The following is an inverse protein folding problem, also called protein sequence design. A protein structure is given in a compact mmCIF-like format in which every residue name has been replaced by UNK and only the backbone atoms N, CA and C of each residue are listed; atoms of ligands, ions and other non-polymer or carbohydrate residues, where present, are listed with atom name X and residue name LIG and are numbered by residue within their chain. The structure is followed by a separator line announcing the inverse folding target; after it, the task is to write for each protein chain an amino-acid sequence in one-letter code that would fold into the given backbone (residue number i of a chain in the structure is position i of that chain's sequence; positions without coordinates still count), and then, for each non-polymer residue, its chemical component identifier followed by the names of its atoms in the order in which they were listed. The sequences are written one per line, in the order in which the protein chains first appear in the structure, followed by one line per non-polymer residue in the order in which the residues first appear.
data_IF_012934489060
#
_entry.id   IF_012934489060
#
_cell.length_a   1.000
_cell.length_b   1.000
_cell.length_c   1.000
_cell.angle_alpha   90.00
_cell.angle_beta   90.00
_cell.angle_gamma   90.00
#
_symmetry.space_group_name_H-M   'P 1'
#
loop_
_entity.id
_entity.type
_entity.pdbx_description
1 polymer ?
#
# COMPACT_ATOMS: atom_id res chain seq x y z
N UNK A 1 -18.16 -17.14 -36.38
CA UNK A 1 -17.04 -16.72 -36.48
C UNK A 1 -16.84 -16.43 -35.24
N UNK A 2 -15.94 -17.07 -34.33
CA UNK A 2 -16.14 -16.45 -32.64
C UNK A 2 -14.26 -15.78 -32.62
N UNK A 3 -14.17 -14.73 -32.01
CA UNK A 3 -12.66 -14.28 -32.18
C UNK A 3 -12.45 -15.05 -30.88
N UNK A 4 -11.02 -16.05 -31.02
CA UNK A 4 -10.43 -16.21 -29.95
C UNK A 4 -9.65 -15.05 -29.36
N UNK A 5 -9.83 -14.64 -27.93
CA UNK A 5 -9.55 -14.24 -27.29
C UNK A 5 -8.24 -14.56 -26.82
N UNK A 6 -7.34 -13.49 -27.56
CA UNK A 6 -5.52 -13.02 -27.90
C UNK A 6 -4.98 -13.66 -26.33
N UNK A 7 -4.74 -14.74 -25.88
CA UNK A 7 -3.79 -14.57 -24.50
C UNK A 7 -2.63 -13.89 -24.53
N UNK A 8 -2.68 -12.41 -23.72
CA UNK A 8 -1.41 -11.69 -23.81
C UNK A 8 -0.34 -12.95 -23.52
N UNK A 9 1.12 -12.26 -23.87
CA UNK A 9 2.27 -13.26 -23.98
C UNK A 9 2.81 -13.28 -22.14
N UNK A 10 2.58 -14.54 -21.64
CA UNK A 10 3.52 -15.09 -20.47
C UNK A 10 4.34 -13.96 -19.63
N UNK A 11 5.06 -13.04 -20.30
CA UNK A 11 5.68 -12.11 -19.15
C UNK A 11 4.81 -10.77 -18.53
N UNK A 12 3.50 -10.56 -19.42
CA UNK A 12 2.61 -9.07 -18.93
C UNK A 12 1.72 -9.97 -18.05
N UNK A 13 1.26 -11.20 -17.85
CA UNK A 13 0.32 -11.65 -16.59
C UNK A 13 1.15 -11.69 -15.85
N UNK A 14 2.28 -12.02 -15.39
CA UNK A 14 3.16 -12.12 -14.19
C UNK A 14 3.64 -10.72 -13.64
N UNK A 15 3.49 -9.76 -14.40
CA UNK A 15 3.11 -8.65 -13.93
C UNK A 15 2.00 -7.90 -13.24
N UNK A 16 0.45 -8.58 -13.38
CA UNK A 16 -0.59 -8.15 -13.08
C UNK A 16 -0.63 -9.39 -11.43
N UNK A 17 0.08 -10.05 -11.24
CA UNK A 17 -0.21 -11.69 -10.61
C UNK A 17 0.32 -11.08 -8.95
N UNK A 18 1.31 -10.25 -8.94
CA UNK A 18 1.84 -9.42 -7.30
C UNK A 18 0.31 -9.24 -6.43
N UNK A 19 0.36 -11.01 -5.62
CA UNK A 19 -0.50 -10.31 -4.93
C UNK A 19 -0.26 -9.39 -3.47
N UNK A 20 -1.26 -8.41 -3.49
CA UNK A 20 -1.08 -7.43 -2.08
C UNK A 20 -1.68 -7.56 -0.89
N UNK A 21 -0.66 -7.65 -0.31
CA UNK A 21 -1.74 -7.63 1.01
C UNK A 21 -1.60 -6.31 1.76
N UNK A 22 -2.45 -5.86 2.13
CA UNK A 22 -3.03 -4.57 2.98
C UNK A 22 -2.88 -4.90 4.15
N UNK A 23 -1.88 -4.31 5.22
CA UNK A 23 -1.93 -3.89 6.76
C UNK A 23 -2.57 -2.72 7.31
N UNK A 24 -3.42 -2.66 7.77
CA UNK A 24 -3.94 -1.41 8.56
C UNK A 24 -4.11 -1.47 10.38
N UNK A 25 -3.22 -0.84 10.71
CA UNK A 25 -3.82 -0.30 12.24
C UNK A 25 -4.28 0.55 12.25
N UNK A 26 -5.52 0.80 13.07
CA UNK A 26 -6.04 2.21 13.50
C UNK A 26 -6.32 2.55 15.21
N UNK A 27 -5.78 3.65 15.66
CA UNK A 27 -5.87 3.94 17.04
C UNK A 27 -7.19 4.04 17.58
N UNK A 28 -7.25 3.77 18.57
CA UNK A 28 -8.39 4.27 19.48
C UNK A 28 -9.24 5.20 18.66
N UNK A 29 -10.71 4.95 18.22
CA UNK A 29 -11.10 6.63 18.36
C UNK A 29 -11.28 7.13 16.76
N UNK A 30 -10.21 6.67 16.33
CA UNK A 30 -10.14 6.71 14.77
C UNK A 30 -11.28 7.16 13.92
N UNK A 31 -12.56 6.31 14.03
CA UNK A 31 -14.26 6.24 13.26
C UNK A 31 -14.86 7.70 13.95
N UNK A 32 -14.56 8.14 14.95
CA UNK A 32 -15.00 9.07 15.00
C UNK A 32 -14.18 10.44 14.87
N UNK A 33 -13.02 10.30 14.82
CA UNK A 33 -12.34 11.55 13.88
C UNK A 33 -12.54 11.78 11.98
N UNK A 34 -12.60 10.28 11.74
CA UNK A 34 -13.30 10.47 10.54
C UNK A 34 -11.65 10.54 9.17
N UNK A 35 -12.65 11.24 8.50
CA UNK A 35 -11.44 11.28 7.29
C UNK A 35 -10.05 12.34 7.68
N UNK A 36 -10.40 13.12 8.36
CA UNK A 36 -8.90 13.79 8.97
C UNK A 36 -8.15 13.25 10.06
N UNK A 37 -7.99 11.80 10.08
CA UNK A 37 -7.16 11.02 11.17
C UNK A 37 -5.76 11.04 10.16
N UNK A 38 -4.62 11.65 10.50
CA UNK A 38 -3.38 11.37 9.53
C UNK A 38 -2.96 9.83 9.67
N UNK A 39 -2.46 9.80 8.56
CA UNK A 39 -1.93 8.57 7.33
C UNK A 39 -0.62 8.48 7.24
N UNK A 40 -0.35 7.55 7.70
CA UNK A 40 1.62 6.74 7.39
C UNK A 40 1.28 5.40 6.31
N UNK A 41 1.69 5.66 5.48
CA UNK A 41 1.58 4.71 4.29
C UNK A 41 3.00 4.40 3.94
N UNK A 42 3.22 2.95 3.87
CA UNK A 42 4.25 2.24 3.72
C UNK A 42 4.19 1.42 2.73
N UNK A 43 4.84 1.32 1.59
CA UNK A 43 4.41 0.35 0.45
C UNK A 43 6.38 0.41 -0.16
N UNK A 44 6.50 -0.57 -0.22
CA UNK A 44 8.01 -1.32 -1.30
C UNK A 44 8.92 -0.14 -0.84
N UNK A 45 9.63 -0.09 0.31
CA UNK A 45 11.00 0.55 0.51
C UNK A 45 10.63 2.22 0.61
N UNK A 46 9.40 2.85 0.16
CA UNK A 46 8.56 4.04 -0.08
C UNK A 46 7.85 4.37 1.58
N UNK A 47 7.80 5.64 2.50
CA UNK A 47 6.68 5.78 2.83
C UNK A 47 6.26 7.47 2.85
N UNK A 48 4.89 7.30 3.15
CA UNK A 48 4.39 8.78 2.59
C UNK A 48 3.38 8.88 3.72
N UNK A 49 2.91 10.02 4.23
CA UNK A 49 2.71 11.06 5.67
C UNK A 49 2.04 11.71 4.85
N UNK A 50 0.74 11.64 5.41
CA UNK A 50 -0.95 12.63 4.87
C UNK A 50 -1.22 13.02 6.25
N UNK A 51 -0.77 14.60 6.91
CA UNK A 51 -0.96 14.71 8.32
C UNK A 51 -2.44 15.21 8.28
N UNK A 52 -3.14 15.72 7.25
CA UNK A 52 -4.31 15.68 6.88
C UNK A 52 -5.67 14.76 6.93
N UNK A 53 -4.79 13.34 7.23
CA UNK A 53 -5.51 12.14 6.21
C UNK A 53 -6.13 11.67 5.28
N UNK A 54 -6.98 11.57 4.77
CA UNK A 54 -7.74 11.02 3.67
C UNK A 54 -8.83 12.13 2.89
N UNK A 55 -8.93 13.37 4.14
CA UNK A 55 -9.68 14.44 3.94
C UNK A 55 -9.06 15.38 2.79
N UNK A 56 -7.35 15.37 2.75
CA UNK A 56 -6.55 16.07 1.93
C UNK A 56 -4.75 15.27 1.58
N UNK A 57 -5.57 14.15 0.77
CA UNK A 57 -5.05 13.02 0.64
C UNK A 57 -3.81 13.80 -0.54
N UNK A 58 -4.19 14.70 -1.35
CA UNK A 58 -3.21 15.75 -1.99
C UNK A 58 -2.03 16.06 -1.56
N UNK A 59 -1.84 16.33 -0.19
CA UNK A 59 -1.01 16.90 0.56
C UNK A 59 -0.05 15.96 1.43
N UNK A 60 0.42 14.71 0.90
CA UNK A 60 1.34 14.15 1.33
C UNK A 60 3.20 14.33 1.30
N UNK A 61 4.01 13.84 2.42
CA UNK A 61 4.82 14.30 2.21
C UNK A 61 5.73 13.07 2.62
N UNK A 62 6.68 12.70 1.87
CA UNK A 62 7.65 11.93 2.00
C UNK A 62 8.91 12.16 3.46
N UNK A 63 9.01 11.49 4.10
CA UNK A 63 9.18 11.97 6.14
C UNK A 63 10.75 11.48 5.69
N UNK A 64 11.72 12.20 6.19
CA UNK A 64 13.34 11.77 6.61
C UNK A 64 13.22 10.29 7.61
N UNK A 65 14.26 9.85 7.21
CA UNK A 65 14.07 8.46 8.18
C UNK A 65 13.82 8.93 9.69
N UNK A 66 14.64 10.42 10.18
CA UNK A 66 14.41 10.45 11.87
C UNK A 66 12.80 10.98 11.77
N UNK A 67 12.44 11.31 10.96
CA UNK A 67 10.78 11.75 11.04
C UNK A 67 9.98 10.30 11.29
N UNK A 68 10.80 9.41 10.60
CA UNK A 68 9.69 8.31 10.36
C UNK A 68 9.89 7.75 11.64
N UNK A 69 11.04 7.64 12.20
CA UNK A 69 10.78 7.16 13.51
C UNK A 69 9.64 7.36 14.60
N UNK A 70 9.83 9.37 14.43
CA UNK A 70 8.86 9.79 15.16
C UNK A 70 7.27 9.97 14.84
N UNK A 71 7.33 9.29 14.16
CA UNK A 71 5.87 9.49 13.41
C UNK A 71 5.23 7.63 14.17
N UNK A 72 6.35 6.40 13.52
CA UNK A 72 5.96 5.26 14.23
C UNK A 72 6.06 4.92 16.03
N UNK A 73 6.42 6.29 16.64
CA UNK A 73 5.71 6.13 17.76
C UNK A 73 4.70 6.83 18.44
N UNK A 74 4.04 7.89 17.48
CA UNK A 74 2.72 8.23 17.25
C UNK A 74 1.44 7.76 17.44
N UNK A 75 0.40 7.58 18.51
CA UNK A 75 -0.19 6.48 18.61
C UNK A 75 -2.24 7.26 18.24
N UNK A 76 -1.55 8.32 17.42
CA UNK A 76 -2.85 9.21 16.80
C UNK A 76 -2.93 8.93 15.32
N UNK A 77 -2.24 8.32 14.66
CA UNK A 77 -2.22 8.09 13.49
C UNK A 77 -2.61 6.87 12.81
N UNK A 78 -3.24 6.56 11.85
CA UNK A 78 -3.68 5.63 10.82
C UNK A 78 -2.20 4.94 10.51
N UNK A 79 -1.60 4.50 9.82
CA UNK A 79 -0.73 3.08 9.67
C UNK A 79 -1.26 1.84 8.55
N UNK A 80 -1.00 2.54 7.71
CA UNK A 80 -1.65 1.27 6.11
C UNK A 80 0.04 0.92 6.01
N UNK A 81 -0.02 -0.40 5.67
CA UNK A 81 1.94 -0.60 5.39
C UNK A 81 0.78 -1.98 4.11
N UNK A 82 1.47 -1.59 3.03
CA UNK A 82 1.41 -2.66 1.58
C UNK A 82 2.47 -3.63 1.93
N UNK A 83 2.36 -4.93 1.75
CA UNK A 83 3.09 -5.99 1.45
C UNK A 83 2.58 -6.97 0.52
N UNK A 84 4.06 -6.56 -0.47
CA UNK A 84 4.03 -6.98 -2.04
C UNK A 84 4.34 -8.66 -1.73
N UNK A 85 3.75 -9.66 -2.21
CA UNK A 85 4.42 -11.17 -2.44
C UNK A 85 4.86 -11.73 -3.51
N UNK A 86 6.23 -11.58 -3.93
CA UNK A 86 6.45 -11.97 -5.25
C UNK A 86 6.02 -12.62 -5.96
N UNK A 87 5.60 -12.77 -7.25
CA UNK A 87 4.56 -13.87 -7.63
C UNK A 87 6.08 -15.27 -7.78
N UNK A 88 5.15 -16.65 -7.26
CA UNK A 88 5.60 -17.51 -7.30
C UNK A 88 6.67 -18.24 -8.42
N UNK A 89 8.11 -18.74 -9.27
CA UNK A 89 8.33 -18.91 -10.04
C UNK A 89 7.01 -20.68 -10.44
N UNK A 90 6.62 -20.00 -11.51
CA UNK A 90 5.85 -20.99 -12.02
C UNK A 90 6.44 -22.42 -12.30
N UNK A 91 5.77 -23.64 -11.87
CA UNK A 91 6.45 -24.81 -12.28
C UNK A 91 7.67 -24.97 -13.72
N UNK A 92 8.54 -25.64 -13.59
CA UNK A 92 8.82 -26.45 -15.06
C UNK A 92 7.91 -27.09 -15.89
N UNK A 93 7.68 -26.72 -17.30
CA UNK A 93 6.54 -27.11 -17.91
C UNK A 93 6.95 -28.94 -18.29
N UNK A 94 7.04 -29.98 -17.90
CA UNK A 94 7.39 -30.75 -17.86
C UNK A 94 6.88 -32.02 -19.42
#
# INVERSE_FOLDING_TARGET
MTPACGALPEPLSRLFDARKTVHVYAPPGAEAAGPTVPVLYLEDGEARFFPGGAANAAHSVVPRPSELVALMQRQDIVIVAVDSEPAAPSPPST
#
